data_IF_893432556972
#
_entry.id   IF_893432556972
#
_cell.length_a   1.000
_cell.length_b   1.000
_cell.length_c   1.000
_cell.angle_alpha   90.00
_cell.angle_beta   90.00
_cell.angle_gamma   90.00
#
_symmetry.space_group_name_H-M   'P 1'
#
loop_
_entity.id
_entity.type
_entity.pdbx_description
1 polymer ?
#
# COMPACT_ATOMS: atom_id res chain seq x y z
N UNK A 1 24.30 -33.89 -21.36
CA UNK A 1 23.40 -33.04 -22.19
C UNK A 1 22.84 -33.19 -20.18
N UNK A 2 22.95 -32.25 -19.38
CA UNK A 2 22.20 -31.51 -18.16
C UNK A 2 21.09 -30.49 -18.40
N UNK A 3 19.98 -30.87 -18.01
CA UNK A 3 19.18 -30.27 -18.52
C UNK A 3 19.20 -29.19 -16.80
N UNK A 4 19.34 -28.33 -16.66
CA UNK A 4 19.34 -27.09 -15.81
C UNK A 4 17.96 -26.87 -16.16
N UNK A 5 17.01 -27.22 -15.00
CA UNK A 5 15.43 -27.17 -14.62
C UNK A 5 16.07 -26.17 -13.69
N UNK A 6 15.58 -24.67 -14.75
CA UNK A 6 15.39 -23.49 -13.71
C UNK A 6 14.30 -23.99 -13.27
N UNK A 7 14.33 -24.21 -11.83
CA UNK A 7 12.95 -24.39 -11.02
C UNK A 7 12.68 -22.78 -10.40
N UNK A 8 11.29 -22.60 -11.35
CA UNK A 8 10.40 -21.21 -10.91
C UNK A 8 10.25 -21.87 -9.10
N UNK A 9 11.23 -21.56 -8.14
CA UNK A 9 10.87 -21.75 -6.62
C UNK A 9 9.81 -20.82 -6.30
N UNK A 10 8.67 -21.38 -6.09
CA UNK A 10 6.99 -20.92 -5.85
C UNK A 10 7.67 -20.04 -4.61
N UNK A 11 7.48 -18.43 -4.33
CA UNK A 11 7.33 -17.88 -3.35
C UNK A 11 6.90 -18.61 -2.36
N UNK A 12 7.87 -18.72 -1.30
CA UNK A 12 7.72 -19.09 0.56
C UNK A 12 6.03 -18.51 0.92
N UNK A 13 6.29 -17.28 0.87
CA UNK A 13 5.17 -16.94 1.31
C UNK A 13 4.68 -15.40 -0.04
N UNK A 14 3.35 -14.91 -0.16
CA UNK A 14 2.95 -13.91 -0.36
C UNK A 14 2.16 -12.99 0.28
N UNK A 15 2.43 -11.71 0.31
CA UNK A 15 1.99 -10.65 0.87
C UNK A 15 1.09 -9.59 -0.14
N UNK A 16 0.00 -9.01 -0.01
CA UNK A 16 -0.69 -8.17 -1.35
C UNK A 16 -0.80 -7.20 -0.18
N UNK A 17 -0.78 -5.93 -0.89
CA UNK A 17 -0.82 -4.07 -0.01
C UNK A 17 -1.60 -3.66 -0.78
N UNK A 18 -3.14 -3.61 -0.22
CA UNK A 18 -4.14 -2.73 -0.91
C UNK A 18 -4.40 -1.10 -0.38
N UNK A 19 -3.94 0.14 -1.16
CA UNK A 19 -3.74 1.30 -0.64
C UNK A 19 -4.73 2.00 -1.53
N UNK A 20 -5.22 3.13 -0.97
CA UNK A 20 -6.10 4.19 -1.29
C UNK A 20 -5.59 5.36 -0.82
N UNK A 21 -6.04 6.87 -1.54
CA UNK A 21 -5.16 7.81 -1.53
C UNK A 21 -6.37 8.53 -0.77
N UNK A 22 -6.47 8.88 0.85
CA UNK A 22 -7.29 9.77 1.38
C UNK A 22 -7.83 11.19 0.74
N UNK A 23 -9.43 10.99 0.63
CA UNK A 23 -10.20 12.37 0.34
C UNK A 23 -9.83 12.94 -0.90
N UNK A 24 -9.08 12.15 -1.73
CA UNK A 24 -8.93 12.43 -3.11
C UNK A 24 -9.98 13.06 -3.93
N UNK A 25 -11.08 13.04 -3.29
CA UNK A 25 -12.16 13.71 -4.44
C UNK A 25 -12.21 14.81 -3.68
N UNK A 26 -12.23 15.06 -2.48
CA UNK A 26 -11.88 16.63 -1.71
C UNK A 26 -10.69 17.25 -1.99
N UNK A 27 -9.59 16.50 -2.54
CA UNK A 27 -8.74 17.47 -3.58
C UNK A 27 -8.66 17.51 -4.54
N UNK A 28 -9.16 16.51 -4.97
CA UNK A 28 -9.80 17.34 -6.59
C UNK A 28 -10.76 18.49 -6.23
N UNK A 29 -11.84 18.75 -5.82
CA UNK A 29 -12.51 19.56 -5.51
C UNK A 29 -12.18 20.81 -4.99
N UNK A 30 -11.23 20.62 -4.42
CA UNK A 30 -10.33 21.54 -4.46
C UNK A 30 -9.06 22.44 -5.16
N UNK A 31 -8.49 21.69 -5.11
CA UNK A 31 -7.67 22.17 -6.09
C UNK A 31 -7.38 21.66 -7.98
N UNK A 32 -8.18 21.01 -8.02
CA UNK A 32 -9.12 20.48 -9.42
C UNK A 32 -7.83 19.39 -10.08
N UNK A 33 -8.75 18.96 -10.85
CA UNK A 33 -7.66 17.44 -12.00
C UNK A 33 -6.31 17.89 -12.09
N UNK A 34 -6.22 18.77 -12.56
CA UNK A 34 -4.87 18.66 -12.84
C UNK A 34 -3.46 18.45 -11.75
N UNK A 35 -4.01 18.98 -10.50
CA UNK A 35 -3.33 18.56 -9.02
C UNK A 35 -3.76 17.14 -8.72
N UNK A 36 -4.76 16.70 -8.93
CA UNK A 36 -5.21 15.57 -8.10
C UNK A 36 -4.31 14.42 -9.20
N UNK A 37 -3.83 14.59 -10.38
CA UNK A 37 -3.02 13.81 -11.49
C UNK A 37 -1.68 13.82 -11.31
N UNK A 38 -1.50 15.03 -11.01
CA UNK A 38 0.36 15.11 -10.78
C UNK A 38 0.36 14.56 -9.00
N UNK A 39 -0.46 14.40 -8.33
CA UNK A 39 -0.67 13.61 -6.53
C UNK A 39 -0.40 12.25 -7.18
N UNK A 40 -1.55 11.68 -8.05
CA UNK A 40 -1.50 10.58 -8.66
C UNK A 40 0.03 9.81 -8.74
N UNK A 41 0.47 10.87 -9.86
CA UNK A 41 2.32 10.74 -10.78
C UNK A 41 2.90 10.79 -9.28
N UNK A 42 3.01 11.25 -8.83
CA UNK A 42 3.50 11.25 -7.36
C UNK A 42 3.83 10.33 -6.28
N UNK A 43 2.73 9.87 -5.78
CA UNK A 43 2.33 8.87 -5.44
C UNK A 43 2.70 7.50 -5.71
N UNK A 44 2.61 7.00 -7.47
CA UNK A 44 3.24 6.47 -8.28
C UNK A 44 4.14 6.40 -7.66
N UNK A 45 4.85 6.85 -8.10
CA UNK A 45 6.61 7.43 -7.89
C UNK A 45 7.00 6.87 -6.95
N UNK A 46 6.71 7.31 -5.88
CA UNK A 46 7.15 6.81 -4.40
C UNK A 46 6.37 5.46 -3.73
N UNK A 47 5.69 4.81 -4.73
CA UNK A 47 5.21 3.37 -4.62
C UNK A 47 6.45 2.45 -5.17
N UNK A 48 6.32 3.15 -6.85
CA UNK A 48 7.74 2.16 -7.45
C UNK A 48 8.98 2.41 -6.95
N UNK A 49 9.34 3.49 -6.37
CA UNK A 49 11.23 3.24 -5.29
C UNK A 49 10.78 2.01 -4.20
N UNK A 50 9.48 1.75 -3.26
CA UNK A 50 9.90 1.17 -2.11
C UNK A 50 9.38 -0.09 -2.69
N UNK A 51 8.15 -0.42 -3.38
CA UNK A 51 7.14 -1.11 -3.70
C UNK A 51 7.43 -2.00 -4.74
N UNK A 52 8.57 -1.61 -5.47
CA UNK A 52 9.00 -2.33 -6.97
C UNK A 52 10.01 -2.98 -6.75
N UNK A 53 10.60 -3.99 -7.36
CA UNK A 53 11.74 -4.69 -7.65
C UNK A 53 11.67 -6.04 -7.89
N UNK A 54 13.10 -6.77 -7.49
CA UNK A 54 13.06 -8.41 -7.16
C UNK A 54 11.61 -8.84 -6.21
N UNK A 55 10.93 -9.36 -7.29
CA UNK A 55 9.59 -10.00 -6.07
C UNK A 55 8.82 -9.23 -5.29
N UNK A 56 8.31 -7.87 -6.00
CA UNK A 56 7.69 -6.74 -6.01
C UNK A 56 7.45 -5.91 -7.06
N UNK A 57 5.62 -5.99 -6.98
CA UNK A 57 5.25 -5.49 -8.18
C UNK A 57 4.31 -4.55 -7.56
N UNK A 58 3.83 -3.65 -8.61
CA UNK A 58 2.78 -2.37 -8.11
C UNK A 58 2.25 -1.75 -9.43
N UNK A 59 0.79 -1.58 -9.31
CA UNK A 59 0.04 -1.69 -10.26
C UNK A 59 -0.93 -0.41 -9.86
N UNK A 60 -1.46 0.36 -10.83
CA UNK A 60 -2.61 0.72 -10.20
C UNK A 60 -3.82 0.45 -10.27
N UNK A 61 -5.03 0.06 -9.04
CA UNK A 61 -5.89 -0.41 -9.63
C UNK A 61 -7.33 -0.16 -9.67
N UNK A 62 -7.32 1.09 -9.39
CA UNK A 62 -8.88 1.62 -9.48
C UNK A 62 -8.48 3.04 -10.05
N UNK A 63 -9.17 4.47 -9.79
CA UNK A 63 -8.72 6.11 -9.72
C UNK A 63 -7.76 6.08 -8.68
N UNK A 64 -7.82 6.05 -7.76
CA UNK A 64 -6.81 6.33 -6.52
C UNK A 64 -6.22 4.98 -6.10
N UNK A 65 -6.53 4.09 -6.21
CA UNK A 65 -6.07 2.84 -5.44
C UNK A 65 -5.11 1.97 -6.30
N UNK A 66 -4.20 1.53 -5.52
CA UNK A 66 -2.92 1.08 -6.05
C UNK A 66 -2.78 -0.21 -5.37
N UNK A 67 -2.23 -1.50 -6.16
CA UNK A 67 -2.02 -2.98 -5.60
C UNK A 67 -0.62 -3.07 -5.23
N UNK A 68 0.10 -3.52 -4.82
CA UNK A 68 1.27 -4.29 -4.34
C UNK A 68 1.22 -5.93 -3.77
N UNK A 69 1.97 -6.53 -4.76
CA UNK A 69 2.16 -7.91 -4.56
C UNK A 69 3.92 -8.14 -4.22
N UNK A 70 4.50 -8.63 -2.76
CA UNK A 70 5.41 -8.55 -2.20
C UNK A 70 5.45 -10.18 -1.84
N UNK A 71 6.61 -10.79 -3.05
CA UNK A 71 6.81 -12.16 -2.69
C UNK A 71 7.83 -12.43 -1.65
N UNK A 72 8.05 -13.23 -0.62
CA UNK A 72 9.21 -14.00 0.25
C UNK A 72 8.88 -13.11 1.14
N UNK A 73 7.68 -11.98 1.18
CA UNK A 73 8.11 -11.37 2.66
C UNK A 73 6.40 -11.56 3.35
N UNK A 74 6.73 -12.16 4.80
CA UNK A 74 5.55 -12.09 5.84
C UNK A 74 4.80 -11.27 6.08
N UNK A 75 4.04 -11.42 7.08
CA UNK A 75 3.34 -10.26 7.73
C UNK A 75 3.92 -8.90 8.09
N UNK A 76 4.94 -9.50 8.88
CA UNK A 76 5.33 -8.50 9.58
C UNK A 76 6.49 -7.63 8.62
N UNK A 77 6.85 -8.15 7.97
CA UNK A 77 7.81 -7.35 7.08
C UNK A 77 6.76 -6.52 6.00
N UNK A 78 6.13 -6.96 5.42
CA UNK A 78 4.45 -6.29 4.69
C UNK A 78 4.12 -5.25 5.59
N UNK A 79 3.90 -5.59 6.32
CA UNK A 79 3.19 -4.15 7.47
C UNK A 79 4.68 -3.10 8.11
N UNK A 80 5.82 -3.27 7.60
CA UNK A 80 6.68 -2.28 8.14
C UNK A 80 7.10 -1.81 7.03
N UNK A 81 7.22 -2.38 6.10
CA UNK A 81 7.37 -1.72 4.43
C UNK A 81 6.14 -1.04 4.22
N UNK A 82 4.56 -1.56 4.47
CA UNK A 82 3.52 -0.67 4.14
C UNK A 82 3.86 0.69 4.49
N UNK A 83 3.64 0.75 6.36
CA UNK A 83 4.14 1.91 6.89
C UNK A 83 5.38 2.81 6.64
N UNK A 84 6.63 2.43 6.57
CA UNK A 84 7.31 3.10 5.99
C UNK A 84 7.06 3.86 4.50
N UNK A 85 6.30 3.14 3.86
CA UNK A 85 6.02 3.88 2.64
C UNK A 85 4.50 4.47 2.76
N UNK A 86 3.82 4.82 3.52
CA UNK A 86 2.74 5.77 4.48
C UNK A 86 3.30 6.71 4.97
N UNK A 87 4.20 6.31 5.45
CA UNK A 87 4.56 7.76 6.27
C UNK A 87 5.50 8.81 5.13
N UNK A 88 6.20 7.88 4.28
CA UNK A 88 7.10 8.63 3.04
C UNK A 88 5.98 9.90 2.57
N UNK A 89 4.48 9.15 2.28
CA UNK A 89 3.66 9.63 1.93
C UNK A 89 3.41 10.60 1.88
N UNK A 90 3.11 10.71 3.06
CA UNK A 90 2.22 11.54 4.25
C UNK A 90 3.31 13.05 4.49
N UNK A 91 4.68 12.88 4.32
CA UNK A 91 5.66 13.75 5.12
C UNK A 91 5.99 14.44 3.51
N UNK A 92 5.37 14.20 2.13
CA UNK A 92 6.14 14.58 1.31
C UNK A 92 5.14 15.82 0.76
N UNK A 93 5.76 17.39 0.65
CA UNK A 93 4.66 18.39 -0.24
C UNK A 93 4.59 17.57 -1.50
N UNK A 94 3.67 18.15 -2.19
CA UNK A 94 3.14 18.13 -3.74
C UNK A 94 2.99 19.23 -4.23
N UNK A 95 4.16 19.55 -4.70
CA UNK A 95 4.34 20.95 -5.47
C UNK A 95 3.26 21.45 -6.56
N UNK A 96 2.50 22.63 -6.29
CA UNK A 96 1.85 22.57 -7.63
C UNK A 96 1.30 24.17 -7.53
N UNK A 97 1.79 25.21 -7.41
CA UNK A 97 2.20 26.44 -7.92
C UNK A 97 2.47 26.72 -5.98
N UNK A 98 2.24 27.67 -6.13
CA UNK A 98 2.68 29.01 -4.23
C UNK A 98 2.84 27.87 -3.24
N UNK A 99 1.80 26.78 -3.11
CA UNK A 99 1.06 26.18 -2.08
C UNK A 99 1.83 24.86 -2.05
N UNK A 100 2.41 24.36 -0.92
CA UNK A 100 2.32 22.78 -0.46
C UNK A 100 1.41 22.06 0.51
N UNK A 101 1.14 21.11 -0.78
CA UNK A 101 0.14 20.22 -0.34
C UNK A 101 0.35 18.55 0.27
N UNK A 102 0.16 18.29 0.67
CA UNK A 102 0.42 16.67 1.30
C UNK A 102 -0.68 16.02 1.13
N UNK A 103 -0.80 14.72 0.91
CA UNK A 103 -1.63 13.90 0.66
C UNK A 103 -1.58 12.41 1.79
N UNK A 104 -2.31 11.64 2.17
CA UNK A 104 -2.22 10.60 3.33
C UNK A 104 -2.92 9.11 2.63
N UNK A 105 -2.24 8.50 2.50
CA UNK A 105 -2.80 6.83 2.31
C UNK A 105 -3.41 5.88 3.21
N UNK A 106 -4.56 5.39 3.45
CA UNK A 106 -5.08 4.16 4.01
C UNK A 106 -4.31 2.85 3.68
N UNK A 107 -3.87 2.06 3.72
CA UNK A 107 -3.71 0.64 3.33
C UNK A 107 -4.23 -0.92 3.83
N UNK A 108 -4.19 -1.72 3.45
CA UNK A 108 -4.54 -3.48 4.00
C UNK A 108 -3.37 -3.71 3.76
N UNK A 109 -3.23 -5.25 4.35
CA UNK A 109 -2.23 -6.12 3.94
C UNK A 109 -2.90 -7.30 4.07
N UNK A 110 -2.74 -8.11 3.40
CA UNK A 110 -3.31 -9.48 3.63
C UNK A 110 -2.34 -10.55 2.73
N UNK A 111 -1.95 -11.59 3.56
CA UNK A 111 -0.95 -12.80 3.53
C UNK A 111 -1.78 -14.10 3.02
N UNK A 112 -1.52 -13.85 1.98
CA UNK A 112 -1.78 -15.49 1.35
C UNK A 112 -1.96 -16.49 2.19
N UNK A 113 -2.89 -17.08 2.27
CA UNK A 113 -3.22 -18.28 2.96
C UNK A 113 -3.54 -19.74 2.24
N UNK A 114 -3.10 -20.86 2.55
CA UNK A 114 -3.40 -22.10 1.86
C UNK A 114 -5.45 -22.54 0.73
N UNK A 115 -6.28 -21.47 2.37
CA UNK A 115 -7.14 -21.45 1.89
C UNK A 115 -7.78 -20.81 0.46
N UNK A 116 -7.22 -20.04 0.60
CA UNK A 116 -7.14 -18.69 -0.76
C UNK A 116 -6.94 -20.01 -2.36
N UNK A 117 -7.88 -19.94 -3.03
CA UNK A 117 -8.61 -20.40 -4.20
C UNK A 117 -8.09 -19.67 -5.14
N UNK A 118 -8.47 -18.27 -5.30
CA UNK A 118 -8.46 -17.29 -6.06
C UNK A 118 -7.49 -16.15 -5.58
N UNK A 119 -7.01 -15.19 -6.76
CA UNK A 119 -6.39 -14.26 -6.14
C UNK A 119 -7.61 -13.21 -5.95
N UNK A 120 -8.56 -13.42 -5.97
CA UNK A 120 -9.99 -12.50 -5.56
C UNK A 120 -9.87 -12.78 -3.75
N UNK A 121 -10.03 -13.65 -3.42
CA UNK A 121 -9.98 -14.12 -1.69
C UNK A 121 -8.99 -13.20 -1.11
N UNK A 122 -7.86 -13.09 -1.82
CA UNK A 122 -6.86 -12.21 -0.87
C UNK A 122 -6.97 -11.09 -1.15
N UNK A 123 -7.63 -10.15 -2.41
CA UNK A 123 -7.68 -9.22 -2.19
C UNK A 123 -9.03 -8.37 -1.75
N UNK A 124 -10.01 -9.25 -2.03
CA UNK A 124 -11.30 -9.18 -0.39
C UNK A 124 -10.46 -8.95 1.05
N UNK A 125 -9.74 -9.66 1.27
CA UNK A 125 -9.06 -9.51 2.97
C UNK A 125 -8.46 -8.40 2.97
N UNK A 126 -7.95 -8.00 1.72
CA UNK A 126 -7.00 -6.88 1.79
C UNK A 126 -7.88 -5.53 1.81
N UNK A 127 -8.83 -5.63 1.12
CA UNK A 127 -9.82 -4.89 0.79
C UNK A 127 -10.73 -4.13 2.66
N UNK A 128 -11.15 -5.28 3.01
CA UNK A 128 -11.69 -5.49 4.22
C UNK A 128 -10.86 -4.67 5.13
N UNK A 129 -9.31 -4.62 5.10
CA UNK A 129 -8.63 -4.27 6.17
C UNK A 129 -8.26 -2.85 5.54
N UNK A 130 -8.28 -2.37 4.48
CA UNK A 130 -7.88 -1.62 3.90
C UNK A 130 -9.45 -0.29 4.53
N UNK A 131 -10.82 -0.52 4.58
CA UNK A 131 -11.88 -0.45 5.18
C UNK A 131 -11.83 -0.32 6.40
N UNK A 132 -11.17 -0.85 7.44
CA UNK A 132 -10.80 -0.99 8.51
C UNK A 132 -9.92 -0.05 8.28
N UNK A 133 -9.04 0.42 7.96
CA UNK A 133 -7.93 1.57 8.10
C UNK A 133 -8.71 2.81 8.04
N UNK A 134 -9.83 2.66 7.11
CA UNK A 134 -10.21 4.34 6.89
C UNK A 134 -11.52 4.49 8.10
N UNK A 135 -11.98 3.75 8.69
CA UNK A 135 -12.60 3.87 9.86
C UNK A 135 -11.63 3.82 10.84
N UNK A 136 -10.66 3.99 11.20
CA UNK A 136 -10.13 4.34 12.05
C UNK A 136 -9.67 5.15 12.28
N UNK A 137 -9.56 6.63 11.30
CA UNK A 137 -9.12 7.76 10.71
C UNK A 137 -8.54 7.70 9.96
N UNK A 138 -8.11 6.71 9.11
CA UNK A 138 -7.28 6.66 8.08
C UNK A 138 -5.90 7.29 8.52
N UNK A 139 -5.27 7.37 6.99
CA UNK A 139 -3.73 7.67 7.14
C UNK A 139 -2.87 6.48 8.38
N UNK A 140 -2.85 5.02 8.07
CA UNK A 140 -2.51 3.55 9.10
C UNK A 140 -2.49 2.64 8.16
N UNK A 141 -2.27 1.97 8.03
CA UNK A 141 -2.29 0.17 7.73
C UNK A 141 -2.40 -0.83 8.51
N UNK A 142 -3.79 -1.65 8.28
CA UNK A 142 -4.23 -2.86 8.76
C UNK A 142 -3.84 -3.85 8.47
N UNK A 143 -3.99 -5.15 9.12
CA UNK A 143 -3.68 -6.34 8.54
C UNK A 143 -5.08 -7.48 8.59
N UNK A 144 -5.19 -7.62 7.61
CA UNK A 144 -6.38 -8.64 7.32
C UNK A 144 -6.31 -9.67 8.21
N UNK A 145 -7.33 -9.77 9.31
CA UNK A 145 -7.32 -11.28 10.22
C UNK A 145 -6.88 -10.70 11.68
N UNK A 146 -6.25 -9.52 11.55
CA UNK A 146 -5.55 -9.02 13.14
C UNK A 146 -6.69 -8.53 14.28
N UNK A 147 -6.17 -8.92 15.02
CA UNK A 147 -7.22 -8.83 15.89
C UNK A 147 -6.85 -6.93 16.27
N UNK A 148 -8.56 -7.15 16.19
CA UNK A 148 -9.08 -5.41 16.46
C UNK A 148 -8.40 -4.69 17.90
N UNK A 149 -6.99 -3.80 17.66
CA UNK A 149 -6.46 -3.05 18.50
C UNK A 149 -5.09 -3.61 18.42
N UNK A 150 -4.15 -4.39 17.81
CA UNK A 150 -3.37 -4.04 17.35
C UNK A 150 -3.07 -3.19 16.07
N UNK A 151 -3.27 -1.58 16.58
CA UNK A 151 -2.07 -0.75 15.55
C UNK A 151 -1.01 -1.08 15.97
N UNK A 152 0.09 -1.30 14.83
CA UNK A 152 1.85 -0.93 15.03
C UNK A 152 2.16 0.25 15.90
N UNK A 153 2.86 0.26 17.13
CA UNK A 153 3.24 1.31 18.12
C UNK A 153 3.95 2.36 16.77
N UNK A 154 3.23 3.82 16.47
CA UNK A 154 3.65 4.56 16.15
C UNK A 154 5.16 4.81 16.24
N UNK A 155 5.96 4.60 14.61
CA UNK A 155 7.58 4.28 15.14
C UNK A 155 7.63 5.98 15.28
N UNK A 156 9.11 5.75 16.42
CA UNK A 156 9.23 6.84 17.26
C UNK A 156 9.55 8.12 16.77
N UNK A 157 9.31 8.21 15.52
CA UNK A 157 9.53 9.46 14.48
C UNK A 157 8.54 10.24 14.35
N UNK A 158 7.22 9.91 14.46
CA UNK A 158 6.01 10.58 14.68
C UNK A 158 5.58 11.77 15.73
N UNK A 159 6.24 11.79 16.77
CA UNK A 159 6.58 12.56 18.02
C UNK A 159 7.79 13.72 17.89
N UNK A 160 7.68 14.09 16.54
CA UNK A 160 8.45 15.31 16.61
C UNK A 160 7.58 16.31 15.86
#
# INVERSE_FOLDING_TARGET
>A
AEDSEDGDEKPSCVSLVLLDIDHFKRFNDTYGHIAGDRTLVQVARLLEKDLSGEGRTVARFGGEEFIAVLENMDEHAALTLADKVRSAIAKRSITGGDRRRSVTVSMGVALRNRADRSPTAIIERADAALYEAKQAGRNLVRLAGGRKGEVPPPTLESRA
#
